data_IF_889949646527
#
_entry.id   IF_889949646527
#
_cell.length_a   1.000
_cell.length_b   1.000
_cell.length_c   1.000
_cell.angle_alpha   90.00
_cell.angle_beta   90.00
_cell.angle_gamma   90.00
#
_symmetry.space_group_name_H-M   'P 1'
#
loop_
_entity.id
_entity.type
_entity.pdbx_description
1 polymer ?
#
# COMPACT_ATOMS: atom_id res chain seq x y z
N UNK A 1 -7.53 -12.91 15.71
CA UNK A 1 -6.77 -11.50 15.29
C UNK A 1 -7.50 -10.53 15.32
N UNK A 2 -8.50 -10.53 14.63
CA UNK A 2 -9.58 -8.86 14.04
C UNK A 2 -10.36 -8.78 15.45
N UNK A 3 -10.61 -9.31 17.09
CA UNK A 3 -11.59 -9.18 18.02
C UNK A 3 -11.50 -7.48 18.27
N UNK A 4 -10.47 -6.63 18.34
CA UNK A 4 -9.84 -5.57 18.55
C UNK A 4 -9.04 -4.75 17.63
N UNK A 5 -8.74 -5.01 16.49
CA UNK A 5 -8.56 -4.48 15.16
C UNK A 5 -9.02 -4.74 14.02
N UNK A 6 -8.74 -3.67 12.97
CA UNK A 6 -9.35 -3.96 11.75
C UNK A 6 -8.29 -4.10 10.85
N UNK A 7 -7.93 -4.77 9.79
CA UNK A 7 -7.37 -4.80 8.06
C UNK A 7 -7.27 -4.47 6.84
N UNK A 8 -6.82 -3.83 6.89
CA UNK A 8 -6.78 -3.53 5.08
C UNK A 8 -5.58 -4.30 4.55
N UNK A 9 -6.18 -5.11 3.46
CA UNK A 9 -5.91 -5.99 2.52
C UNK A 9 -5.21 -5.74 1.09
N UNK A 10 -4.37 -4.96 0.20
CA UNK A 10 -4.06 -4.50 -0.79
C UNK A 10 -2.88 -6.28 -1.45
N UNK A 11 -3.69 -6.72 -2.35
CA UNK A 11 -3.11 -8.14 -3.57
C UNK A 11 -2.42 -6.96 -4.68
N UNK A 12 -1.21 -7.23 -4.50
CA UNK A 12 -0.20 -7.33 -5.53
C UNK A 12 0.51 -8.07 -6.55
N UNK A 13 -0.06 -9.55 -6.46
CA UNK A 13 0.36 -10.06 -6.89
C UNK A 13 -0.69 -10.78 -8.14
N UNK A 14 -0.63 -12.08 -8.58
CA UNK A 14 -2.14 -12.84 -8.98
C UNK A 14 -3.58 -12.33 -8.79
N UNK A 15 -4.30 -13.02 -9.21
CA UNK A 15 -5.87 -13.12 -8.42
C UNK A 15 -5.76 -13.89 -7.47
N UNK A 16 -6.00 -13.45 -6.57
CA UNK A 16 -6.68 -14.47 -4.80
C UNK A 16 -8.24 -14.38 -4.15
N UNK A 17 -8.22 -14.88 -3.81
CA UNK A 17 -9.66 -15.06 -2.33
C UNK A 17 -9.16 -15.22 -1.16
N UNK A 18 -9.73 -13.87 -0.56
CA UNK A 18 -9.74 -13.88 0.68
C UNK A 18 -11.41 -14.17 1.44
N UNK A 19 -11.19 -15.15 2.78
CA UNK A 19 -12.77 -15.94 3.13
C UNK A 19 -12.52 -15.02 4.69
N UNK A 20 -13.78 -14.35 4.34
CA UNK A 20 -13.87 -13.74 5.64
C UNK A 20 -15.50 -14.26 6.27
N UNK A 21 -15.19 -14.78 7.69
CA UNK A 21 -16.44 -15.40 8.46
C UNK A 21 -17.34 -16.13 7.09
N UNK A 22 -16.53 -16.91 6.48
CA UNK A 22 -17.56 -17.89 5.31
C UNK A 22 -17.83 -16.45 3.90
N UNK A 23 -17.49 -15.60 4.12
CA UNK A 23 -17.90 -14.66 2.89
C UNK A 23 -16.94 -14.92 2.50
N UNK A 24 -17.04 -15.16 0.46
CA UNK A 24 -15.40 -15.06 -0.10
C UNK A 24 -15.37 -13.97 -0.96
N UNK A 25 -14.20 -13.20 -0.91
CA UNK A 25 -14.04 -11.92 -1.76
C UNK A 25 -13.34 -12.34 -2.80
N UNK A 26 -13.31 -12.13 -3.99
CA UNK A 26 -12.24 -11.96 -5.26
C UNK A 26 -11.60 -10.74 -5.13
N UNK A 27 -10.18 -10.90 -5.07
CA UNK A 27 -9.27 -9.57 -4.66
C UNK A 27 -8.62 -9.58 -6.20
N UNK A 28 -8.59 -9.22 -6.59
CA UNK A 28 -7.70 -9.16 -7.80
C UNK A 28 -6.47 -8.22 -7.87
N UNK A 29 -5.69 -8.27 -8.62
CA UNK A 29 -4.41 -7.51 -8.56
C UNK A 29 -4.96 -6.03 -8.38
N UNK A 30 -3.89 -5.10 -7.38
CA UNK A 30 -4.67 -3.95 -7.05
C UNK A 30 -5.75 -3.41 -6.53
N UNK A 31 -6.42 -4.72 -6.32
CA UNK A 31 -7.49 -4.49 -5.11
C UNK A 31 -7.68 -4.36 -4.21
N UNK A 32 -8.24 -3.80 -3.02
CA UNK A 32 -7.88 -3.39 -1.55
C UNK A 32 -9.13 -3.94 -1.19
N UNK A 33 -9.06 -5.20 0.25
CA UNK A 33 -10.43 -5.42 0.85
C UNK A 33 -9.78 -4.50 2.28
N UNK A 34 -11.14 -4.09 3.27
CA UNK A 34 -11.30 -4.16 4.66
C UNK A 34 -12.12 -4.78 4.82
N UNK A 35 -11.15 -5.56 6.31
CA UNK A 35 -12.21 -6.20 7.22
C UNK A 35 -11.97 -5.19 8.56
N UNK A 36 -13.60 -4.85 8.88
CA UNK A 36 -13.61 -4.10 10.37
C UNK A 36 -13.38 -5.44 11.42
N UNK A 37 -13.50 -4.93 12.83
CA UNK A 37 -12.93 -4.88 14.00
C UNK A 37 -13.95 -5.51 14.53
N UNK A 38 -14.05 -7.40 14.68
CA UNK A 38 -14.81 -8.29 15.34
C UNK A 38 -14.97 -9.56 14.14
N UNK A 39 -14.32 -9.27 12.95
CA UNK A 39 -14.00 -10.37 11.73
C UNK A 39 -13.49 -11.56 13.06
N UNK A 40 -13.67 -12.53 12.59
CA UNK A 40 -13.37 -13.91 13.27
C UNK A 40 -12.32 -15.16 12.63
N UNK A 41 -12.88 -15.47 11.59
CA UNK A 41 -12.24 -16.43 10.85
C UNK A 41 -11.79 -15.38 9.73
N UNK A 42 -10.27 -15.64 8.82
CA UNK A 42 -9.68 -15.10 7.71
C UNK A 42 -8.75 -16.04 7.46
N UNK A 43 -9.07 -16.71 6.02
CA UNK A 43 -8.35 -17.35 5.36
C UNK A 43 -8.26 -16.74 4.03
N UNK A 44 -6.84 -16.96 3.03
CA UNK A 44 -6.25 -16.76 1.95
C UNK A 44 -5.96 -17.78 0.91
N UNK A 45 -6.31 -17.65 -0.50
CA UNK A 45 -5.56 -18.14 -1.02
C UNK A 45 -5.30 -17.83 -2.74
N UNK A 46 -4.72 -18.37 -3.44
CA UNK A 46 -4.28 -18.02 -4.79
C UNK A 46 -5.33 -18.98 -5.37
N UNK A 47 -5.75 -17.65 -6.51
CA UNK A 47 -6.71 -18.86 -7.83
C UNK A 47 -5.80 -19.70 -8.52
N UNK A 48 -4.19 -19.39 -9.02
CA UNK A 48 -3.07 -20.33 -9.35
C UNK A 48 -1.99 -20.12 -8.66
N UNK A 49 -1.65 -21.48 -9.04
CA UNK A 49 -0.32 -21.58 -8.18
C UNK A 49 1.00 -20.68 -9.47
N UNK A 50 1.10 -21.11 -10.62
CA UNK A 50 2.00 -20.27 -11.85
C UNK A 50 2.03 -18.31 -11.34
N UNK A 51 0.70 -17.56 -10.89
CA UNK A 51 0.68 -16.69 -10.64
C UNK A 51 0.06 -16.44 -9.38
N UNK A 52 0.77 -16.47 -8.08
CA UNK A 52 0.19 -16.51 -7.30
C UNK A 52 -0.14 -15.66 -6.43
N UNK A 53 -0.98 -14.73 -5.58
CA UNK A 53 -1.96 -13.58 -5.38
C UNK A 53 -0.55 -13.46 -3.95
N UNK A 54 -0.42 -12.21 -4.09
CA UNK A 54 0.58 -11.54 -3.16
C UNK A 54 0.08 -10.86 -2.23
N UNK A 55 -0.69 -10.91 -1.23
CA UNK A 55 -1.19 -10.05 -0.24
C UNK A 55 -0.74 -9.27 1.07
N UNK A 56 -0.64 -8.33 0.52
CA UNK A 56 -0.12 -6.92 2.04
C UNK A 56 -1.08 -6.75 2.59
N UNK A 57 -0.59 -6.90 4.22
CA UNK A 57 -1.19 -6.58 5.17
C UNK A 57 -1.09 -5.95 5.66
N UNK A 58 -1.92 -4.82 6.58
CA UNK A 58 -1.72 -3.61 7.67
C UNK A 58 -2.82 -3.81 8.28
N UNK A 59 -2.80 -3.91 9.51
CA UNK A 59 -3.69 -4.05 10.82
C UNK A 59 -3.08 -2.83 11.84
N UNK A 60 -4.66 -2.26 12.11
CA UNK A 60 -4.34 -1.25 13.37
C UNK A 60 -4.66 -1.84 14.70
N UNK A 61 -4.83 -1.62 15.99
CA UNK A 61 -6.00 -1.35 16.85
C UNK A 61 -7.57 -0.70 16.13
N UNK A 62 -8.76 -1.07 16.70
CA UNK A 62 -10.08 -0.27 16.46
C UNK A 62 -10.60 -0.33 17.36
N UNK A 63 -11.17 0.97 17.71
CA UNK A 63 -12.50 0.99 18.77
C UNK A 63 -13.77 0.81 18.32
N UNK A 64 -13.68 1.22 17.07
CA UNK A 64 -15.26 0.86 16.07
C UNK A 64 -15.05 0.37 14.86
N UNK A 65 -15.93 -0.41 14.93
CA UNK A 65 -16.52 -1.52 13.82
C UNK A 65 -16.62 -0.43 12.63
N UNK A 66 -16.60 -1.29 11.22
CA UNK A 66 -16.87 -0.58 9.84
C UNK A 66 -16.82 -1.47 9.06
N UNK A 67 -18.26 -1.57 8.12
CA UNK A 67 -18.50 -2.82 7.23
C UNK A 67 -17.27 -3.63 6.39
N UNK A 68 -17.41 -4.66 6.43
CA UNK A 68 -16.43 -4.81 5.33
C UNK A 68 -16.40 -4.73 4.09
N UNK A 69 -15.86 -4.26 3.05
CA UNK A 69 -15.92 -3.25 1.90
C UNK A 69 -14.67 -3.78 0.99
N UNK A 70 -14.85 -3.80 -0.40
CA UNK A 70 -13.88 -4.25 -1.35
C UNK A 70 -13.74 -3.07 -2.43
N UNK A 71 -13.18 -2.40 -2.81
CA UNK A 71 -12.94 -1.57 -4.06
C UNK A 71 -11.39 -2.59 -4.94
N UNK A 72 -12.23 -2.30 -6.10
CA UNK A 72 -11.29 -2.40 -7.36
C UNK A 72 -10.63 -1.21 -7.35
N UNK A 73 -9.29 -1.41 -8.17
CA UNK A 73 -8.10 -0.06 -8.85
C UNK A 73 -9.09 0.74 -9.09
N UNK A 74 -10.38 0.72 -10.06
CA UNK A 74 -10.95 1.46 -10.61
C UNK A 74 -12.24 2.52 -9.55
N UNK A 75 -12.31 1.55 -8.58
CA UNK A 75 -13.22 2.29 -7.76
C UNK A 75 -12.73 3.12 -6.85
N UNK A 76 -11.27 2.84 -6.74
CA UNK A 76 -10.24 3.74 -5.84
C UNK A 76 -9.75 5.09 -6.07
N UNK A 77 -10.49 5.90 -7.42
CA UNK A 77 -10.60 7.13 -7.73
C UNK A 77 -9.14 7.22 -8.13
N UNK A 78 -8.19 6.69 -9.54
CA UNK A 78 -7.27 6.76 -9.70
C UNK A 78 -6.66 8.64 -9.86
N UNK A 79 -5.77 8.99 -9.52
CA UNK A 79 -5.60 10.24 -9.99
C UNK A 79 -3.86 10.53 -10.71
N UNK A 80 -3.63 10.93 -11.71
CA UNK A 80 -2.68 10.96 -12.31
C UNK A 80 -1.79 12.39 -11.61
N UNK A 81 -0.69 12.11 -11.28
CA UNK A 81 -0.10 13.01 -10.68
C UNK A 81 1.71 13.24 -11.48
N UNK A 82 2.35 14.44 -11.36
CA UNK A 82 3.76 15.12 -11.92
C UNK A 82 4.03 14.39 -13.15
N UNK A 83 4.92 14.80 -13.67
CA UNK A 83 5.53 14.81 -14.92
C UNK A 83 6.71 14.04 -15.72
N UNK A 84 6.24 13.47 -16.83
CA UNK A 84 7.63 12.48 -17.26
C UNK A 84 9.14 13.72 -17.14
N UNK A 85 8.83 15.08 -17.37
CA UNK A 85 10.18 15.80 -16.93
C UNK A 85 11.16 15.98 -15.99
N UNK A 86 10.44 15.74 -14.82
CA UNK A 86 10.49 15.42 -13.14
C UNK A 86 10.69 13.72 -12.65
N UNK A 87 10.54 13.29 -13.66
CA UNK A 87 11.02 11.75 -13.16
C UNK A 87 9.94 11.23 -12.17
N UNK A 88 8.78 11.59 -12.21
CA UNK A 88 7.66 11.43 -11.26
C UNK A 88 6.51 11.01 -11.47
N UNK A 89 6.42 10.58 -12.74
CA UNK A 89 4.97 10.70 -13.58
C UNK A 89 4.61 9.29 -12.57
N UNK A 90 3.14 9.24 -11.64
CA UNK A 90 2.78 8.44 -11.19
C UNK A 90 1.07 8.06 -11.29
N UNK A 91 0.55 7.18 -11.17
CA UNK A 91 -1.35 6.97 -10.63
C UNK A 91 -1.34 6.82 -9.47
N UNK A 92 -2.17 7.67 -8.28
CA UNK A 92 -1.99 7.37 -7.08
C UNK A 92 -3.24 6.84 -7.15
N UNK A 93 -3.53 5.32 -6.19
CA UNK A 93 -4.97 5.14 -6.14
C UNK A 93 -5.28 5.16 -4.57
N UNK A 94 -6.19 5.88 -4.18
CA UNK A 94 -7.09 5.95 -2.40
C UNK A 94 -7.86 5.06 -2.11
N UNK A 95 -7.54 4.14 -1.21
CA UNK A 95 -8.64 2.88 -1.33
C UNK A 95 -9.30 3.19 0.35
N UNK A 96 -8.41 3.25 1.43
CA UNK A 96 -9.38 3.83 2.63
C UNK A 96 -8.84 4.64 2.93
N UNK A 97 -9.62 5.53 3.06
CA UNK A 97 -9.46 7.29 3.10
C UNK A 97 -10.89 8.03 3.88
N UNK A 98 -10.99 8.42 4.32
CA UNK A 98 -12.46 9.49 4.30
C UNK A 98 -13.52 9.58 3.22
N UNK A 99 -12.95 9.87 2.02
CA UNK A 99 -14.00 9.61 0.87
C UNK A 99 -14.25 8.39 0.48
N UNK A 100 -13.40 7.23 0.83
CA UNK A 100 -13.18 5.75 0.30
C UNK A 100 -14.25 5.03 1.10
N UNK A 101 -12.75 3.88 1.40
CA UNK A 101 -13.48 3.05 1.95
C UNK A 101 -13.35 3.31 3.53
N UNK A 102 -14.45 3.79 4.41
CA UNK A 102 -14.50 3.77 6.25
C UNK A 102 -13.86 2.90 6.68
N UNK A 103 -12.87 3.77 7.66
CA UNK A 103 -12.24 2.91 8.91
C UNK A 103 -11.93 3.60 9.92
N UNK A 104 -11.78 3.00 11.19
CA UNK A 104 -11.34 3.83 12.33
C UNK A 104 -9.94 4.12 12.41
N UNK A 105 -8.96 3.58 11.76
CA UNK A 105 -7.75 4.26 12.38
C UNK A 105 -6.84 4.13 10.94
N UNK A 106 -6.95 3.26 9.78
CA UNK A 106 -6.38 2.72 8.38
C UNK A 106 -6.65 4.12 7.99
N UNK A 107 -5.43 4.30 7.05
CA UNK A 107 -5.26 5.06 5.93
C UNK A 107 -4.60 4.39 4.86
N UNK A 108 -4.88 3.65 4.02
CA UNK A 108 -4.11 3.08 2.65
C UNK A 108 -4.28 3.33 1.07
N UNK A 109 -3.14 3.73 0.92
CA UNK A 109 -3.49 3.56 -0.52
C UNK A 109 -2.05 2.91 -1.64
N UNK A 110 -2.19 2.85 -2.71
CA UNK A 110 -1.12 2.98 -3.85
C UNK A 110 -0.49 3.32 -4.54
N UNK A 111 0.93 3.65 -4.96
CA UNK A 111 1.00 4.41 -6.02
C UNK A 111 1.63 3.59 -7.52
N UNK A 112 1.83 3.57 -8.49
CA UNK A 112 2.27 2.95 -9.51
C UNK A 112 2.96 3.92 -9.94
N UNK A 113 4.06 4.04 -10.83
CA UNK A 113 5.08 4.83 -10.92
C UNK A 113 5.15 4.60 -13.01
N UNK A 114 4.87 5.45 -13.24
CA UNK A 114 5.00 5.05 -14.86
C UNK A 114 6.36 4.83 -15.68
N UNK A 115 6.63 4.62 -16.33
CA UNK A 115 7.96 3.95 -16.71
C UNK A 115 8.52 5.21 -17.42
N UNK A 116 9.73 5.60 -16.74
CA UNK A 116 10.67 6.18 -16.98
C UNK A 116 10.50 6.96 -15.68
N UNK A 117 9.81 7.09 -14.87
CA UNK A 117 9.64 7.93 -13.46
C UNK A 117 10.03 6.92 -12.30
N UNK A 118 10.80 7.72 -11.66
CA UNK A 118 11.77 6.90 -10.03
C UNK A 118 11.72 7.33 -8.90
N UNK A 119 11.06 8.86 -9.25
CA UNK A 119 10.94 9.53 -7.43
C UNK A 119 9.50 9.84 -7.22
N UNK A 120 9.50 9.27 -5.67
CA UNK A 120 8.41 9.61 -5.05
C UNK A 120 8.81 9.53 -3.76
N UNK A 121 7.73 10.20 -2.33
CA UNK A 121 7.03 11.35 -2.06
C UNK A 121 7.62 12.58 -2.88
N UNK A 122 6.87 13.41 -3.98
CA UNK A 122 7.86 14.68 -4.52
C UNK A 122 6.60 15.71 -4.15
N UNK A 123 6.70 16.92 -3.32
CA UNK A 123 8.39 17.00 -2.42
C UNK A 123 7.95 16.07 -1.01
N UNK A 124 9.17 15.83 -0.55
CA UNK A 124 9.47 15.25 0.78
C UNK A 124 8.66 15.97 1.59
N UNK A 125 8.22 15.00 2.77
CA UNK A 125 7.04 15.94 3.68
C UNK A 125 7.16 14.73 4.95
N UNK A 126 6.84 15.28 6.11
CA UNK A 126 6.26 14.57 7.33
C UNK A 126 5.66 14.39 7.65
N UNK A 127 4.92 14.00 8.83
CA UNK A 127 3.50 13.49 9.11
C UNK A 127 4.04 13.84 10.85
N UNK A 128 2.17 14.85 11.00
CA UNK A 128 2.75 15.40 12.31
C UNK A 128 1.69 14.02 13.69
N UNK A 129 1.48 13.21 13.29
CA UNK A 129 0.52 12.73 13.97
C UNK A 129 1.05 10.92 13.52
N UNK A 130 1.13 10.64 12.32
CA UNK A 130 1.18 9.00 12.20
C UNK A 130 2.22 8.97 11.58
N UNK A 131 2.69 7.69 12.16
CA UNK A 131 3.83 6.52 11.21
C UNK A 131 3.43 6.12 9.70
N UNK A 132 4.44 6.40 8.98
CA UNK A 132 3.47 5.68 7.72
C UNK A 132 4.53 4.28 7.29
N UNK A 133 3.89 3.02 6.81
CA UNK A 133 5.07 2.12 6.33
C UNK A 133 4.73 2.33 4.65
N UNK A 134 5.82 1.87 4.07
CA UNK A 134 6.35 1.74 2.80
C UNK A 134 6.49 -0.30 2.22
N UNK A 135 5.21 -0.29 1.19
CA UNK A 135 5.85 -1.21 1.04
C UNK A 135 6.19 -1.47 -0.55
N UNK A 136 7.22 -1.57 -1.28
CA UNK A 136 7.30 -1.70 -2.33
C UNK A 136 7.32 -2.72 -3.23
N UNK A 137 6.40 -3.06 -4.27
CA UNK A 137 6.41 -4.35 -5.28
C UNK A 137 6.58 -3.65 -6.41
N UNK A 138 6.58 -4.55 -7.52
CA UNK A 138 6.79 -4.60 -9.15
C UNK A 138 7.97 -4.35 -9.62
N UNK A 139 8.75 -4.92 -8.49
CA UNK A 139 10.29 -4.34 -9.29
C UNK A 139 11.10 -5.60 -9.94
N UNK A 140 11.43 -5.32 -10.41
CA UNK A 140 12.35 -7.06 -11.25
C UNK A 140 13.73 -6.86 -10.38
N UNK A 141 14.42 -8.25 -10.28
CA UNK A 141 15.59 -8.69 -9.18
C UNK A 141 16.44 -7.95 -9.36
N UNK A 142 16.72 -7.52 -10.23
CA UNK A 142 17.64 -6.66 -10.66
C UNK A 142 18.09 -5.24 -10.25
N UNK A 143 17.15 -4.37 -9.57
CA UNK A 143 16.32 -2.97 -9.69
C UNK A 143 16.88 -2.94 -7.89
N UNK A 144 16.54 -1.37 -7.97
CA UNK A 144 16.58 -1.27 -6.21
C UNK A 144 15.81 -0.25 -6.12
N UNK A 145 15.44 0.35 -4.81
CA UNK A 145 15.03 1.38 -4.80
C UNK A 145 15.62 1.75 -2.97
N UNK A 146 15.87 3.20 -3.45
CA UNK A 146 16.85 3.86 -2.21
C UNK A 146 15.82 4.64 -1.53
N UNK A 147 15.47 4.33 -0.39
CA UNK A 147 14.31 4.57 0.56
C UNK A 147 15.06 5.71 1.40
N UNK A 148 14.88 6.57 1.43
CA UNK A 148 15.42 8.17 2.25
C UNK A 148 14.25 8.56 3.42
N UNK A 149 15.33 8.72 4.65
CA UNK A 149 14.44 8.73 5.77
C UNK A 149 15.21 9.55 6.63
N UNK A 150 14.83 10.42 7.74
CA UNK A 150 15.41 11.01 8.49
C UNK A 150 15.29 12.93 8.87
N UNK A 151 16.33 13.35 9.07
CA UNK A 151 15.78 14.87 9.20
C UNK A 151 15.64 15.29 8.12
N UNK A 152 14.92 16.45 7.54
CA UNK A 152 15.01 16.76 6.36
C UNK A 152 15.31 17.63 5.92
N UNK A 153 17.21 18.16 6.27
CA UNK A 153 18.08 18.45 5.88
C UNK A 153 19.41 17.17 5.94
N UNK A 154 19.08 16.18 6.80
CA UNK A 154 19.88 15.38 7.02
C UNK A 154 19.66 13.75 6.97
N UNK A 155 19.34 13.36 5.77
CA UNK A 155 18.58 11.81 5.55
C UNK A 155 19.39 10.61 5.41
N UNK A 156 19.16 9.34 5.94
CA UNK A 156 19.83 8.26 5.56
C UNK A 156 18.95 7.69 4.38
N UNK A 157 20.00 6.33 3.56
CA UNK A 157 18.71 5.43 2.65
C UNK A 157 19.00 4.56 3.25
N UNK A 158 18.28 3.85 2.88
CA UNK A 158 18.04 1.90 2.86
C UNK A 158 18.28 2.04 1.57
N UNK A 159 18.38 0.61 1.10
CA UNK A 159 18.48 -0.21 -0.81
C UNK A 159 17.18 -1.05 -0.41
N UNK A 160 16.06 -1.02 -0.96
CA UNK A 160 14.93 -1.87 -0.79
C UNK A 160 14.93 -2.73 -2.09
N UNK A 161 14.29 -3.85 -1.90
CA UNK A 161 14.21 -4.78 -3.18
C UNK A 161 12.70 -5.27 -2.93
N UNK A 162 12.40 -5.67 -3.79
CA UNK A 162 11.23 -5.83 -3.95
C UNK A 162 10.34 -6.77 -2.71
N UNK A 163 9.03 -6.39 -3.02
CA UNK A 163 8.23 -6.87 -1.79
C UNK A 163 8.80 -6.73 -0.05
N UNK A 164 9.86 -5.66 -0.32
CA UNK A 164 10.10 -5.33 0.77
C UNK A 164 9.53 -3.67 1.41
N UNK A 165 9.68 -3.88 2.78
CA UNK A 165 8.54 -2.63 3.44
C UNK A 165 9.48 -2.08 4.47
N UNK A 166 9.21 -0.57 4.62
CA UNK A 166 10.02 0.29 5.56
C UNK A 166 9.11 1.06 6.48
N UNK A 167 9.24 1.42 7.40
CA UNK A 167 8.59 1.80 8.28
C UNK A 167 9.29 3.58 8.69
N UNK A 168 8.24 3.87 8.13
CA UNK A 168 8.83 5.77 8.45
C UNK A 168 8.50 6.23 9.95
N UNK A 169 9.08 6.59 10.66
CA UNK A 169 8.51 7.28 11.78
C UNK A 169 7.67 9.05 11.45
N UNK A 170 6.75 9.09 12.75
CA UNK A 170 6.06 10.61 11.95
C UNK A 170 6.78 11.59 11.74
N UNK A 171 8.11 11.93 12.34
CA UNK A 171 9.00 13.25 12.70
C UNK A 171 10.00 12.88 11.23
N UNK A 172 10.13 11.84 10.62
CA UNK A 172 11.08 11.66 9.86
C UNK A 172 10.58 11.69 8.25
N UNK A 173 11.03 12.64 7.62
CA UNK A 173 10.78 12.83 6.05
C UNK A 173 10.95 11.62 5.57
N UNK A 174 10.48 11.43 4.58
CA UNK A 174 10.34 10.00 3.69
C UNK A 174 9.77 9.88 2.23
N UNK A 175 10.77 9.57 1.10
CA UNK A 175 10.55 9.74 -0.04
C UNK A 175 11.67 8.93 -0.91
N UNK A 176 11.29 8.24 -2.35
CA UNK A 176 11.91 6.83 -2.73
C UNK A 176 12.51 7.82 -3.67
N UNK A 177 13.90 7.18 -4.45
CA UNK A 177 14.18 6.78 -5.92
C UNK A 177 14.75 5.31 -6.07
N UNK A 178 13.83 4.59 -7.38
CA UNK A 178 14.12 3.58 -7.80
C UNK A 178 15.53 3.42 -8.72
N UNK A 179 15.88 2.50 -9.35
CA UNK A 179 16.65 2.33 -10.47
C UNK A 179 15.70 2.60 -12.08
N UNK A 180 14.75 1.92 -11.67
CA UNK A 180 13.55 1.71 -12.61
C UNK A 180 12.42 2.09 -12.14
N UNK A 181 10.97 2.14 -12.76
CA UNK A 181 10.04 2.49 -12.30
C UNK A 181 9.27 1.07 -11.63
N UNK A 182 8.39 1.54 -10.39
CA UNK A 182 7.72 0.43 -9.32
C UNK A 182 6.49 1.45 -8.19
N UNK A 183 6.40 0.24 -8.02
CA UNK A 183 4.88 0.35 -7.08
C UNK A 183 5.09 0.39 -5.62
N UNK A 184 4.19 1.34 -4.66
CA UNK A 184 4.29 0.93 -3.23
C UNK A 184 3.00 1.13 -2.40
N UNK A 185 2.99 0.39 -1.72
CA UNK A 185 1.41 1.06 -0.63
C UNK A 185 2.09 1.69 0.17
N UNK A 186 1.15 2.54 0.59
CA UNK A 186 1.40 3.55 1.63
C UNK A 186 0.58 3.58 2.63
#
# INVERSE_FOLDING_TARGET
FLERRELGIINVGGTGTVTADGKKYKVEQLSCLYLGKGTKNVSFASASKKTPALFYLLSSPAHASYPVTMFTKEQASPVELGAPETANKRTVYKYIHLDGIRSCQLVMGLTVMASGSVWNSIPPHTHTRRMEVYFYFGLPEEHRIMHFMGNPKETRHMVMANNEAVISAPWSTHYGCGTTNYGFIW
#
